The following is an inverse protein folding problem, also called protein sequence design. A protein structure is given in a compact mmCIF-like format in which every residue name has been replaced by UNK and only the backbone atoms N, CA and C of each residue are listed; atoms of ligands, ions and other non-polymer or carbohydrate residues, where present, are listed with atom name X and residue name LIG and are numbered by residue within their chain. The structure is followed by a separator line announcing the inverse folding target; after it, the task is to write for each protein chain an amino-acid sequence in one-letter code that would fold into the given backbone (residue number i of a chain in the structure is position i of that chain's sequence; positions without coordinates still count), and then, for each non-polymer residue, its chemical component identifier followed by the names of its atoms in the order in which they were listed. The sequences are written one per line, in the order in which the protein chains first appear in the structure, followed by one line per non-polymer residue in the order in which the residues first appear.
data_IF_645717752552
#
_entry.id   IF_645717752552
#
_cell.length_a   1.000
_cell.length_b   1.000
_cell.length_c   1.000
_cell.angle_alpha   90.00
_cell.angle_beta   90.00
_cell.angle_gamma   90.00
#
_symmetry.space_group_name_H-M   'P 1'
#
loop_
_entity.id
_entity.type
_entity.pdbx_description
1 polymer ?
#
# COMPACT_ATOMS: atom_id res chain seq x y z
N UNK A 1 -9.84 -48.99 -55.17
CA UNK A 1 -10.46 -47.64 -55.60
C UNK A 1 -10.48 -47.83 -53.46
N UNK A 2 -10.44 -48.80 -52.79
CA UNK A 2 -10.85 -48.81 -50.98
C UNK A 2 -9.64 -48.29 -50.39
N UNK A 3 -8.56 -48.51 -50.97
CA UNK A 3 -7.18 -47.44 -50.45
C UNK A 3 -7.06 -45.80 -51.10
N UNK A 4 -7.50 -45.40 -52.06
CA UNK A 4 -7.55 -43.84 -52.38
C UNK A 4 -8.77 -43.30 -51.47
N UNK A 5 -9.91 -43.98 -50.85
CA UNK A 5 -11.05 -43.75 -50.00
C UNK A 5 -10.45 -43.48 -48.87
N UNK A 6 -9.96 -44.70 -47.76
CA UNK A 6 -9.29 -44.49 -46.59
C UNK A 6 -8.02 -43.73 -46.48
N UNK A 7 -7.25 -43.59 -47.89
CA UNK A 7 -6.55 -42.28 -47.45
C UNK A 7 -6.92 -40.92 -47.47
N UNK A 8 -8.09 -40.45 -47.81
CA UNK A 8 -8.65 -39.37 -47.98
C UNK A 8 -9.55 -39.37 -46.51
N UNK A 9 -9.98 -40.28 -46.10
CA UNK A 9 -10.78 -40.11 -44.77
C UNK A 9 -9.60 -39.60 -43.67
N UNK A 10 -8.47 -40.58 -43.71
CA UNK A 10 -7.35 -40.33 -42.60
C UNK A 10 -6.73 -39.43 -42.68
N UNK A 11 -6.94 -38.15 -43.87
CA UNK A 11 -6.16 -36.82 -44.21
C UNK A 11 -6.82 -35.86 -43.37
N UNK A 12 -8.37 -35.89 -43.50
CA UNK A 12 -9.14 -35.46 -42.99
C UNK A 12 -9.83 -35.23 -41.84
N UNK A 13 -9.39 -36.72 -41.63
CA UNK A 13 -9.09 -36.91 -39.60
C UNK A 13 -8.27 -35.81 -39.14
N UNK A 14 -6.71 -36.43 -39.75
CA UNK A 14 -5.45 -35.14 -39.16
C UNK A 14 -5.72 -34.39 -39.44
N UNK A 15 -6.68 -33.48 -41.11
CA UNK A 15 -6.70 -31.99 -40.95
C UNK A 15 -7.83 -31.40 -39.60
N UNK A 16 -8.71 -32.54 -39.49
CA UNK A 16 -9.61 -31.88 -38.04
C UNK A 16 -9.07 -31.70 -37.06
N UNK A 17 -7.92 -32.30 -36.83
CA UNK A 17 -7.27 -32.60 -35.69
C UNK A 17 -6.46 -31.54 -35.57
N UNK A 18 -5.79 -31.31 -36.75
CA UNK A 18 -5.47 -29.70 -36.70
C UNK A 18 -5.34 -28.53 -36.77
N UNK A 19 -6.95 -28.60 -37.15
CA UNK A 19 -7.45 -26.98 -36.90
C UNK A 19 -8.22 -26.96 -35.09
N UNK A 20 -8.62 -28.37 -34.39
CA UNK A 20 -9.08 -28.32 -33.47
C UNK A 20 -7.90 -28.05 -32.42
N UNK A 21 -6.21 -28.36 -32.25
CA UNK A 21 -5.61 -28.50 -31.65
C UNK A 21 -4.74 -26.66 -32.46
N UNK A 22 -4.63 -25.97 -33.50
CA UNK A 22 -4.76 -25.08 -33.63
C UNK A 22 -6.14 -24.12 -32.82
N UNK A 23 -6.92 -24.20 -33.00
CA UNK A 23 -8.21 -23.46 -32.16
C UNK A 23 -7.65 -23.44 -30.98
N UNK A 24 -7.63 -24.29 -30.01
CA UNK A 24 -7.09 -24.53 -28.57
C UNK A 24 -5.95 -23.98 -28.18
N UNK A 25 -5.02 -23.82 -29.07
CA UNK A 25 -3.87 -22.81 -28.96
C UNK A 25 -4.04 -21.47 -29.17
N UNK A 26 -4.42 -21.02 -30.09
CA UNK A 26 -5.56 -19.63 -30.86
C UNK A 26 -6.34 -19.50 -29.54
N UNK A 27 -6.96 -20.13 -28.49
CA UNK A 27 -7.91 -19.40 -27.82
C UNK A 27 -6.98 -19.47 -26.21
N UNK A 28 -5.77 -20.42 -25.83
CA UNK A 28 -5.08 -20.28 -25.04
C UNK A 28 -3.94 -18.93 -25.21
N UNK A 29 -3.74 -18.48 -26.77
CA UNK A 29 -2.99 -17.39 -26.92
C UNK A 29 -3.71 -15.67 -26.62
N UNK A 30 -5.06 -15.90 -26.92
CA UNK A 30 -5.63 -14.92 -26.40
C UNK A 30 -6.42 -14.85 -25.44
N UNK A 31 -6.26 -15.63 -24.32
CA UNK A 31 -6.44 -15.90 -23.03
C UNK A 31 -5.07 -15.20 -22.44
N UNK A 32 -4.28 -15.60 -22.69
CA UNK A 32 -3.17 -15.45 -21.98
C UNK A 32 -2.74 -13.86 -22.53
N UNK A 33 -2.82 -13.45 -23.74
CA UNK A 33 -3.00 -11.95 -23.95
C UNK A 33 -3.87 -11.41 -23.45
N UNK A 34 -4.78 -11.64 -23.44
CA UNK A 34 -5.87 -10.59 -22.81
C UNK A 34 -5.80 -10.73 -21.39
N UNK A 35 -5.66 -11.91 -20.44
CA UNK A 35 -5.18 -11.48 -19.02
C UNK A 35 -3.73 -10.99 -18.53
N UNK A 36 -2.72 -11.59 -19.26
CA UNK A 36 -1.17 -11.04 -18.43
C UNK A 36 -1.14 -9.82 -18.31
N UNK A 37 -1.72 -8.71 -19.04
CA UNK A 37 -1.70 -7.07 -19.25
C UNK A 37 -2.37 -6.88 -17.39
N UNK A 38 -3.52 -7.36 -17.10
CA UNK A 38 -4.04 -7.72 -16.32
C UNK A 38 -3.55 -8.11 -14.46
N UNK A 39 -3.09 -8.97 -14.82
CA UNK A 39 -1.91 -9.58 -13.71
C UNK A 39 -0.62 -8.94 -13.16
N UNK A 40 -0.13 -8.15 -14.41
CA UNK A 40 1.07 -7.28 -14.27
C UNK A 40 0.79 -5.94 -13.56
N UNK A 41 -0.43 -5.63 -14.29
CA UNK A 41 -0.90 -4.46 -13.14
C UNK A 41 -1.19 -4.61 -11.57
N UNK A 42 -2.19 -5.64 -11.71
CA UNK A 42 -2.39 -5.89 -10.22
C UNK A 42 -1.27 -6.15 -9.45
N UNK A 43 -0.16 -6.88 -9.83
CA UNK A 43 1.57 -6.95 -9.24
C UNK A 43 1.93 -5.78 -8.92
N UNK A 44 1.80 -4.29 -9.97
CA UNK A 44 2.68 -3.37 -9.95
C UNK A 44 2.12 -2.81 -9.06
N UNK A 45 0.41 -2.89 -8.83
CA UNK A 45 -0.32 -2.15 -7.28
C UNK A 45 -0.01 -2.91 -6.29
N UNK A 46 0.37 -3.83 -6.33
CA UNK A 46 0.96 -4.73 -4.85
C UNK A 46 2.03 -3.95 -4.30
N UNK A 47 3.05 -4.05 -5.37
CA UNK A 47 4.29 -3.87 -5.33
C UNK A 47 4.38 -1.67 -4.77
N UNK A 48 3.25 -0.93 -5.70
CA UNK A 48 3.72 0.08 -5.05
C UNK A 48 2.51 0.61 -3.72
N UNK A 49 1.78 -0.16 -3.50
CA UNK A 49 1.02 -0.05 -2.64
C UNK A 49 2.14 -0.35 -1.45
N UNK A 50 2.63 -1.41 -1.22
CA UNK A 50 3.88 -2.02 -0.31
C UNK A 50 4.86 -0.99 0.18
N UNK A 51 5.18 -0.22 -1.34
CA UNK A 51 6.56 0.56 -1.37
C UNK A 51 5.80 1.99 -0.16
N UNK A 52 5.05 2.49 -0.70
CA UNK A 52 3.97 3.06 -0.05
C UNK A 52 3.77 3.58 1.33
N UNK A 53 3.60 2.14 1.91
CA UNK A 53 3.59 2.02 3.34
C UNK A 53 4.43 1.83 4.20
N UNK A 54 6.51 1.35 3.28
CA UNK A 54 7.16 1.46 3.91
C UNK A 54 7.17 2.75 3.94
N UNK A 55 7.76 3.63 2.77
CA UNK A 55 7.65 5.05 2.83
C UNK A 55 7.49 5.86 4.21
N UNK A 56 5.63 5.55 4.19
CA UNK A 56 5.26 6.39 5.44
C UNK A 56 5.82 5.61 6.53
N UNK A 57 6.27 4.92 6.69
CA UNK A 57 6.74 3.93 8.08
C UNK A 57 8.22 4.37 8.45
N UNK A 58 9.12 4.79 7.10
CA UNK A 58 9.99 5.11 7.23
C UNK A 58 10.37 7.05 7.57
N UNK A 59 9.28 7.44 7.03
CA UNK A 59 9.20 8.78 7.17
C UNK A 59 9.55 8.99 8.74
N UNK A 60 8.21 8.18 9.52
CA UNK A 60 7.93 8.33 11.22
C UNK A 60 9.09 8.07 11.53
N UNK A 61 9.76 6.70 11.32
CA UNK A 61 11.12 6.29 12.01
C UNK A 61 12.22 7.30 11.50
N UNK A 62 12.56 7.75 10.73
CA UNK A 62 13.24 8.87 10.90
C UNK A 62 13.39 10.21 11.52
N UNK A 63 12.19 10.70 11.68
CA UNK A 63 12.00 12.00 12.59
C UNK A 63 12.03 11.37 14.33
N UNK A 64 11.75 9.70 14.37
CA UNK A 64 11.95 9.23 15.70
C UNK A 64 13.03 9.00 16.66
N UNK A 65 13.89 8.40 14.80
CA UNK A 65 15.80 8.29 15.53
C UNK A 65 16.23 9.94 15.64
N UNK A 66 15.55 10.34 14.79
CA UNK A 66 16.70 11.76 14.78
C UNK A 66 16.48 12.85 15.88
N UNK A 67 15.01 13.16 15.97
CA UNK A 67 14.56 13.85 17.56
C UNK A 67 15.20 13.79 18.33
N UNK A 68 15.94 12.72 19.26
CA UNK A 68 16.72 12.40 20.58
C UNK A 68 18.23 13.25 20.12
N UNK A 69 18.57 13.83 19.20
CA UNK A 69 19.92 14.09 19.29
C UNK A 69 19.56 15.84 18.92
N UNK A 70 18.29 16.10 19.06
CA UNK A 70 18.70 17.64 19.25
C UNK A 70 17.29 18.48 19.47
N UNK A 71 16.89 19.36 20.03
CA UNK A 71 15.78 19.82 20.33
C UNK A 71 14.85 20.57 19.40
N UNK A 72 13.63 20.16 18.99
CA UNK A 72 13.37 20.79 17.60
C UNK A 72 13.03 22.31 17.89
N UNK A 73 13.00 22.86 16.25
CA UNK A 73 12.93 24.17 16.38
C UNK A 73 11.18 24.36 15.32
N UNK A 74 10.92 25.28 15.42
CA UNK A 74 9.90 25.58 14.23
C UNK A 74 10.25 25.60 13.10
N UNK A 75 11.35 25.29 12.84
CA UNK A 75 11.59 24.99 11.03
C UNK A 75 11.77 23.00 11.17
N UNK A 76 12.59 22.88 12.22
CA UNK A 76 12.15 21.81 11.79
C UNK A 76 10.76 20.76 11.64
N UNK A 77 10.14 21.07 12.78
CA UNK A 77 8.66 20.81 12.63
C UNK A 77 8.18 21.06 11.39
N UNK A 78 8.08 22.23 11.32
CA UNK A 78 7.55 22.29 9.69
C UNK A 78 8.20 21.53 8.67
N UNK A 79 9.58 21.03 8.72
CA UNK A 79 10.23 20.58 7.68
C UNK A 79 9.56 19.17 7.74
N UNK A 80 9.30 18.82 8.99
CA UNK A 80 9.08 17.10 9.04
C UNK A 80 7.40 17.03 8.77
N UNK A 81 6.40 18.10 9.20
CA UNK A 81 5.15 17.95 8.75
C UNK A 81 4.78 18.43 6.90
N UNK A 82 6.03 19.43 6.18
CA UNK A 82 5.59 19.12 4.78
C UNK A 82 6.74 17.50 4.37
N UNK A 83 7.46 17.10 4.44
CA UNK A 83 7.96 15.78 4.33
C UNK A 83 6.69 14.50 4.52
N UNK A 84 5.80 14.62 5.53
CA UNK A 84 5.14 13.94 6.17
C UNK A 84 3.51 14.14 5.04
N UNK A 85 3.45 15.20 4.80
CA UNK A 85 2.39 15.63 4.14
C UNK A 85 2.51 15.27 2.54
N UNK A 86 4.21 15.30 1.75
CA UNK A 86 4.28 14.32 0.55
C UNK A 86 3.97 13.28 0.55
N UNK A 87 4.05 12.17 1.75
CA UNK A 87 3.96 10.94 1.68
C UNK A 87 1.99 10.50 1.66
N UNK A 88 1.50 11.57 2.51
CA UNK A 88 -0.12 11.89 2.43
C UNK A 88 -0.53 12.19 0.94
N UNK A 89 -0.17 13.18 0.57
CA UNK A 89 -0.88 13.01 -1.02
C UNK A 89 0.02 12.10 -1.41
N UNK A 90 1.08 11.37 -1.98
CA UNK A 90 0.67 10.04 -2.58
C UNK A 90 0.43 9.11 -2.17
N UNK A 91 0.25 8.48 -1.27
CA UNK A 91 -1.19 7.54 -0.42
C UNK A 91 -2.60 8.16 -1.20
N UNK A 92 -2.72 9.74 -1.09
CA UNK A 92 -4.38 10.27 -1.03
C UNK A 92 -4.16 9.69 -2.90
N UNK A 93 -3.49 9.86 -3.59
CA UNK A 93 -3.59 10.15 -5.27
C UNK A 93 -3.63 8.26 -5.79
N UNK A 94 -3.05 7.57 -4.90
CA UNK A 94 -2.99 5.83 -5.45
C UNK A 94 -4.43 5.44 -5.79
N UNK A 95 -4.46 4.64 -6.58
CA UNK A 95 -5.68 4.48 -7.30
C UNK A 95 -6.07 2.91 -5.91
N UNK A 96 -6.47 3.18 -5.16
CA UNK A 96 -6.63 2.22 -3.80
C UNK A 96 -8.07 0.98 -4.27
N UNK A 97 -9.26 1.52 -4.85
CA UNK A 97 -9.99 0.59 -5.43
C UNK A 97 -10.09 -0.51 -6.54
N UNK A 98 -8.51 -0.16 -7.45
CA UNK A 98 -8.24 -1.47 -8.08
C UNK A 98 -7.05 -2.20 -7.23
N UNK A 99 -7.13 -2.59 -6.03
CA UNK A 99 -6.73 -2.94 -5.13
C UNK A 99 -7.50 -4.31 -4.65
N UNK A 100 -7.78 -5.69 -5.00
CA UNK A 100 -8.95 -6.51 -5.13
C UNK A 100 -9.13 -7.04 -3.80
N UNK A 101 -8.28 -6.71 -2.49
CA UNK A 101 -8.33 -7.42 -0.99
C UNK A 101 -9.24 -6.29 -0.85
N UNK A 102 -10.36 -6.72 0.08
CA UNK A 102 -11.43 -5.94 0.95
C UNK A 102 -11.47 -6.84 2.52
N UNK A 103 -10.93 -7.68 2.51
CA UNK A 103 -10.71 -8.20 3.93
C UNK A 103 -10.21 -7.59 5.09
N UNK A 104 -9.69 -7.86 6.22
CA UNK A 104 -9.00 -7.71 7.21
C UNK A 104 -7.67 -7.07 6.99
N UNK A 105 -7.34 -7.70 6.28
CA UNK A 105 -5.37 -8.00 6.26
C UNK A 105 -5.23 -7.32 4.45
N UNK A 106 -6.69 -5.93 4.58
CA UNK A 106 -6.57 -5.64 2.95
C UNK A 106 -5.28 -5.15 2.67
N UNK A 107 -4.59 -4.54 1.85
CA UNK A 107 -3.82 -3.52 1.11
C UNK A 107 -4.43 -2.38 1.90
N UNK A 108 -5.40 -2.06 0.91
CA UNK A 108 -6.34 -0.94 0.89
C UNK A 108 -6.23 -0.52 2.24
N UNK A 109 -7.14 -1.02 3.02
CA UNK A 109 -7.54 -0.77 4.40
C UNK A 109 -5.84 -0.33 5.08
N UNK A 110 -4.83 -1.11 4.62
CA UNK A 110 -3.33 -0.32 5.74
C UNK A 110 -3.29 0.73 4.98
N UNK A 111 -3.47 1.01 3.66
CA UNK A 111 -3.06 2.36 3.15
C UNK A 111 -4.01 3.72 3.55
N UNK A 112 -4.99 3.22 4.07
CA UNK A 112 -5.72 4.17 4.66
C UNK A 112 -5.69 4.08 6.21
N UNK A 113 -5.10 3.27 6.79
CA UNK A 113 -4.62 3.40 7.92
C UNK A 113 -3.26 4.01 8.46
N UNK A 114 -2.49 3.90 7.17
CA UNK A 114 -1.54 4.58 7.13
C UNK A 114 -1.56 6.25 7.01
N UNK A 115 -2.21 6.52 6.27
CA UNK A 115 -2.63 7.90 5.63
C UNK A 115 -3.07 8.61 7.00
N UNK A 116 -4.39 8.19 7.70
CA UNK A 116 -4.72 8.44 9.03
C UNK A 116 -3.47 8.92 10.20
N UNK A 117 -2.39 7.75 10.25
CA UNK A 117 -1.61 7.89 10.96
C UNK A 117 -0.38 8.93 11.06
N UNK A 118 -0.19 9.13 9.53
CA UNK A 118 0.47 10.06 9.04
C UNK A 118 -0.12 11.24 9.09
N UNK A 119 -1.20 11.85 8.95
CA UNK A 119 -2.63 12.79 9.10
C UNK A 119 -2.07 13.44 10.55
N UNK A 120 -2.22 12.63 11.74
CA UNK A 120 -2.22 12.48 13.05
C UNK A 120 -0.81 13.05 13.28
N UNK A 121 0.44 12.46 12.66
CA UNK A 121 1.84 12.78 12.66
C UNK A 121 2.03 14.35 12.73
N UNK A 122 1.92 14.92 11.40
CA UNK A 122 2.12 16.11 11.05
C UNK A 122 0.92 17.23 11.65
N UNK A 123 -0.12 16.44 12.41
CA UNK A 123 -0.67 17.44 13.30
C UNK A 123 0.16 17.66 14.49
N UNK A 124 0.66 16.42 14.96
CA UNK A 124 1.12 16.99 16.08
C UNK A 124 2.41 18.09 15.68
N UNK A 125 3.13 17.84 14.69
CA UNK A 125 3.91 18.74 14.21
C UNK A 125 3.71 20.09 14.16
N UNK A 126 2.46 20.11 13.35
CA UNK A 126 2.44 21.39 12.99
C UNK A 126 1.93 22.19 14.71
N UNK A 127 1.11 21.55 15.42
CA UNK A 127 1.07 21.89 16.73
C UNK A 127 1.78 22.46 17.38
N UNK A 128 3.17 21.52 17.43
CA UNK A 128 4.35 21.79 18.30
C UNK A 128 4.87 23.06 17.54
N UNK A 129 5.24 22.88 16.22
CA UNK A 129 5.46 24.37 15.78
C UNK A 129 4.90 25.67 16.24
N UNK A 130 3.64 25.47 16.29
CA UNK A 130 3.27 26.55 17.02
C UNK A 130 3.33 27.13 17.97
N UNK A 131 3.58 25.93 18.88
CA UNK A 131 3.97 25.86 20.46
C UNK A 131 5.31 26.56 20.78
N UNK A 132 6.05 26.23 19.89
CA UNK A 132 7.46 26.65 20.27
C UNK A 132 8.56 27.57 19.44
N UNK A 133 6.89 28.29 18.80
CA UNK A 133 7.23 29.67 18.04
C UNK A 133 8.54 30.60 18.27
N UNK A 134 9.33 30.85 18.36
CA UNK A 134 10.00 31.51 18.41
C UNK A 134 11.13 31.36 19.08
N UNK A 135 11.33 30.15 19.92
CA UNK A 135 11.95 29.35 20.51
C UNK A 135 12.80 27.85 20.19
N UNK A 136 13.63 26.99 20.88
CA UNK A 136 13.69 25.78 20.58
C UNK A 136 12.85 24.94 21.79
N UNK A 137 12.11 23.89 21.49
CA UNK A 137 11.64 22.75 22.66
C UNK A 137 12.10 22.55 23.68
N UNK A 138 11.71 22.58 24.43
CA UNK A 138 11.91 21.76 26.17
C UNK A 138 12.48 20.35 25.34
N UNK A 139 13.16 19.84 26.69
CA UNK A 139 13.35 17.96 26.62
C UNK A 139 12.17 17.54 26.88
N UNK A 140 10.96 18.19 27.54
CA UNK A 140 9.98 17.58 28.42
C UNK A 140 9.34 17.50 26.96
N UNK A 141 8.77 18.58 26.09
CA UNK A 141 8.26 18.63 24.79
C UNK A 141 8.76 17.85 23.81
N UNK A 142 9.81 17.67 23.64
CA UNK A 142 10.57 16.70 22.97
C UNK A 142 10.18 15.21 23.46
N UNK A 143 10.51 15.05 23.90
CA UNK A 143 9.89 13.77 24.75
C UNK A 143 8.93 12.90 24.84
N UNK A 144 7.86 14.17 24.86
CA UNK A 144 5.96 14.08 24.10
C UNK A 144 6.55 13.87 22.56
N UNK A 145 6.88 14.23 22.10
CA UNK A 145 6.91 14.60 20.39
C UNK A 145 7.31 13.12 20.40
N UNK A 146 8.84 12.65 20.83
CA UNK A 146 9.14 11.15 20.84
C UNK A 146 7.83 10.08 20.98
N UNK A 147 7.52 10.07 22.58
CA UNK A 147 6.43 8.90 22.61
C UNK A 147 5.69 9.36 21.77
N UNK A 148 5.06 10.42 21.11
CA UNK A 148 3.71 10.43 20.05
C UNK A 148 4.29 9.03 18.72
N UNK A 149 5.65 9.95 18.43
CA UNK A 149 5.63 9.21 17.21
C UNK A 149 6.34 7.56 17.41
N UNK A 150 6.45 7.61 19.07
CA UNK A 150 6.67 5.79 19.00
C UNK A 150 5.27 5.02 19.13
N UNK A 151 4.29 5.57 19.69
CA UNK A 151 2.92 4.86 19.51
C UNK A 151 2.85 4.68 18.11
N UNK A 152 2.76 5.60 17.33
CA UNK A 152 2.29 5.73 16.08
C UNK A 152 2.89 4.80 15.01
N UNK A 153 4.32 4.92 15.42
CA UNK A 153 5.00 3.72 15.15
C UNK A 153 5.00 2.35 15.06
N UNK A 154 4.60 2.12 16.76
CA UNK A 154 4.55 0.97 16.86
C UNK A 154 2.80 0.01 16.15
N UNK A 155 2.12 1.09 15.95
CA UNK A 155 0.32 0.83 15.54
C UNK A 155 0.62 0.87 14.06
N UNK A 156 1.77 1.39 12.97
CA UNK A 156 1.82 0.92 11.74
C UNK A 156 3.00 0.01 11.57
N UNK A 157 3.80 -0.77 12.62
CA UNK A 157 4.58 -2.20 12.58
C UNK A 157 3.66 -2.88 12.86
N UNK A 158 2.71 -3.26 13.66
CA UNK A 158 1.96 -4.20 14.10
C UNK A 158 1.18 -4.23 12.72
N UNK A 159 0.33 -2.84 11.98
CA UNK A 159 0.14 -3.55 10.45
C UNK A 159 0.99 -3.76 9.91
N UNK A 160 2.52 -3.42 9.37
CA UNK A 160 3.04 -4.37 8.31
C UNK A 160 3.35 -5.49 9.13
N UNK A 161 3.36 -5.74 10.25
CA UNK A 161 3.41 -7.15 10.36
C UNK A 161 2.33 -8.34 9.94
N UNK A 162 1.43 -8.17 9.53
CA UNK A 162 -0.12 -8.45 9.24
C UNK A 162 -1.19 -8.64 10.59
N UNK A 163 -1.20 -7.80 11.46
CA UNK A 163 -1.41 -7.95 12.42
C UNK A 163 -3.13 -7.74 11.96
N UNK A 164 -4.33 -7.70 12.46
CA UNK A 164 -5.57 -7.94 12.21
C UNK A 164 -5.57 -6.66 13.03
N UNK A 165 -6.04 -5.43 12.49
CA UNK A 165 -6.61 -4.29 12.81
C UNK A 165 -7.73 -4.09 13.22
N UNK A 166 -8.40 -4.23 15.06
CA UNK A 166 -9.02 -4.45 15.27
C UNK A 166 -10.13 -3.09 15.66
N UNK A 167 -11.17 -3.09 15.12
CA UNK A 167 -12.23 -1.98 15.10
C UNK A 167 -11.68 -1.48 16.12
N UNK A 168 -11.70 0.12 16.93
CA UNK A 168 -11.85 0.44 17.89
C UNK A 168 -13.28 0.07 18.27
N UNK A 169 -13.68 -0.79 19.56
CA UNK A 169 -14.62 -0.75 20.62
C UNK A 169 -14.76 0.43 20.98
N UNK A 170 -16.01 1.01 20.48
CA UNK A 170 -16.48 2.30 21.48
C UNK A 170 -17.33 1.46 22.66
N UNK A 171 -16.77 1.77 23.53
CA UNK A 171 -17.72 1.39 25.24
C UNK A 171 -18.94 2.36 24.84
N UNK A 172 -20.20 1.28 24.36
CA UNK A 172 -21.55 1.10 23.99
C UNK A 172 -21.90 2.50 25.08
N UNK A 173 -22.86 3.93 24.32
CA UNK A 173 -23.47 4.36 25.05
C UNK A 173 -24.64 3.49 24.96
N UNK A 174 -24.99 3.00 25.94
CA UNK A 174 -26.57 2.01 26.61
C UNK A 174 -27.17 2.64 26.05
N UNK A 175 -28.31 2.29 25.39
CA UNK A 175 -29.51 3.14 25.04
C UNK A 175 -30.17 3.94 26.32
#
# INVERSE_FOLDING_TARGET
MDTITQWLETHDRLSGWAQFAGTMLALGATYLTAFIPIWNRKRQLRKAAARLLSHGYEVLESYHRTTPNFLPVTLTLRGGALAIGGVIDEIARFPIYELDDQGSRSLARYLVAMNANLLAARLIFENMAATVEGREATEEERDVLLESLGQRMEFVRKMLAGEELQRPVWDDVKP
#
